data_IF_095383377416
#
_entry.id   IF_095383377416
#
_cell.length_a   1.000
_cell.length_b   1.000
_cell.length_c   1.000
_cell.angle_alpha   90.00
_cell.angle_beta   90.00
_cell.angle_gamma   90.00
#
_symmetry.space_group_name_H-M   'P 1'
#
loop_
_entity.id
_entity.type
_entity.pdbx_description
1 polymer ?
#
# COMPACT_ATOMS: atom_id res chain seq x y z
N UNK A 1 -11.01 -8.73 34.22
CA UNK A 1 -9.60 -10.04 34.11
C UNK A 1 -9.86 -10.04 32.61
N UNK A 2 -8.61 -8.84 32.08
CA UNK A 2 -8.36 -9.12 30.49
C UNK A 2 -7.64 -10.57 30.41
N UNK A 3 -7.98 -11.00 29.55
CA UNK A 3 -7.18 -12.60 29.32
C UNK A 3 -5.25 -11.84 28.93
N UNK A 4 -4.40 -12.77 29.20
CA UNK A 4 -2.99 -12.02 29.13
C UNK A 4 -2.70 -12.85 27.59
N UNK A 5 -3.57 -13.37 26.94
CA UNK A 5 -3.21 -14.02 25.93
C UNK A 5 -3.16 -12.98 24.47
N UNK A 6 -4.08 -11.93 24.57
CA UNK A 6 -4.16 -11.09 23.59
C UNK A 6 -2.37 -9.68 23.50
N UNK A 7 -2.07 -9.55 24.48
CA UNK A 7 -0.94 -8.80 24.50
C UNK A 7 0.18 -9.78 23.67
N UNK A 8 0.67 -10.69 24.37
CA UNK A 8 1.86 -11.38 23.55
C UNK A 8 1.61 -11.83 22.41
N UNK A 9 0.40 -12.01 21.92
CA UNK A 9 0.87 -12.31 20.01
C UNK A 9 1.14 -11.27 19.67
N UNK A 10 0.33 -9.87 20.21
CA UNK A 10 0.64 -8.42 19.48
C UNK A 10 1.77 -8.17 19.50
N UNK A 11 2.91 -8.55 20.77
CA UNK A 11 3.88 -8.14 21.16
C UNK A 11 5.24 -8.86 20.15
N UNK A 12 4.85 -10.30 19.88
CA UNK A 12 5.82 -11.02 18.93
C UNK A 12 5.42 -10.67 17.33
N UNK A 13 4.91 -10.04 16.80
CA UNK A 13 4.38 -9.56 15.40
C UNK A 13 4.79 -8.02 15.53
N UNK A 14 5.17 -7.19 16.83
CA UNK A 14 5.37 -5.99 16.47
C UNK A 14 7.58 -6.35 16.67
N UNK A 15 7.54 -7.25 17.11
CA UNK A 15 8.65 -7.70 17.47
C UNK A 15 9.40 -7.78 16.18
N UNK A 16 8.64 -8.48 15.30
CA UNK A 16 8.99 -9.11 14.30
C UNK A 16 9.46 -8.03 12.98
N UNK A 17 8.53 -6.98 13.06
CA UNK A 17 7.94 -5.70 12.39
C UNK A 17 9.36 -4.90 13.00
N UNK A 18 9.60 -4.33 13.98
CA UNK A 18 10.95 -3.53 14.40
C UNK A 18 12.44 -4.42 13.91
N UNK A 19 12.43 -5.89 13.60
CA UNK A 19 13.20 -6.17 13.52
C UNK A 19 13.44 -6.46 11.94
N UNK A 20 12.52 -6.58 11.27
CA UNK A 20 12.33 -6.40 9.76
C UNK A 20 12.67 -4.85 9.47
N UNK A 21 12.18 -4.41 9.99
CA UNK A 21 12.06 -2.58 9.43
C UNK A 21 13.57 -1.93 9.95
N UNK A 22 14.49 -2.77 11.07
CA UNK A 22 15.57 -2.68 11.54
C UNK A 22 16.87 -3.04 10.43
N UNK A 23 16.03 -4.52 9.51
CA UNK A 23 16.48 -5.05 8.86
C UNK A 23 17.03 -4.19 7.54
N UNK A 24 15.84 -3.48 7.26
CA UNK A 24 15.55 -2.64 5.68
C UNK A 24 15.80 -1.43 6.27
N UNK A 25 15.94 -0.95 7.10
CA UNK A 25 16.82 0.51 7.76
C UNK A 25 18.47 0.08 8.02
N UNK A 26 19.29 -0.67 8.02
CA UNK A 26 20.57 -1.43 8.41
C UNK A 26 20.83 -1.68 6.93
N UNK A 27 19.58 -1.75 6.13
CA UNK A 27 20.36 -2.06 4.78
C UNK A 27 20.26 -0.63 4.18
N UNK A 28 19.67 0.20 4.23
CA UNK A 28 18.93 1.75 3.46
C UNK A 28 20.50 2.29 4.45
N UNK A 29 20.81 2.02 5.48
CA UNK A 29 22.24 2.63 5.91
C UNK A 29 23.21 2.37 5.58
N UNK A 30 23.45 1.16 4.67
CA UNK A 30 24.75 0.58 4.12
C UNK A 30 24.29 0.48 2.62
N UNK A 31 23.50 1.31 2.27
CA UNK A 31 23.60 2.30 0.58
C UNK A 31 24.56 3.43 0.47
N UNK A 32 25.06 4.14 1.51
CA UNK A 32 25.94 4.73 1.89
C UNK A 32 27.21 4.60 1.24
N UNK A 33 27.01 4.55 0.18
CA UNK A 33 28.77 4.41 -0.49
C UNK A 33 28.65 4.13 -1.81
N UNK A 34 27.42 3.73 -2.56
CA UNK A 34 28.02 3.10 -3.88
C UNK A 34 26.44 4.31 -4.86
N UNK A 35 26.54 5.33 -4.57
CA UNK A 35 26.34 6.42 -5.19
C UNK A 35 26.72 6.90 -6.38
N UNK A 36 27.17 6.20 -7.85
CA UNK A 36 27.45 6.42 -8.47
C UNK A 36 26.36 7.11 -9.61
N UNK A 37 26.77 8.27 -9.03
CA UNK A 37 26.65 9.56 -10.25
C UNK A 37 26.93 9.27 -11.45
N UNK A 38 26.11 9.49 -12.02
CA UNK A 38 25.68 9.23 -13.61
C UNK A 38 27.24 9.71 -13.97
N UNK A 39 27.77 8.92 -15.13
CA UNK A 39 28.49 9.02 -16.39
C UNK A 39 28.75 7.53 -17.05
N UNK A 40 27.85 6.61 -17.68
CA UNK A 40 28.00 6.07 -18.45
C UNK A 40 27.18 6.41 -19.77
N UNK A 41 27.00 7.47 -19.88
CA UNK A 41 26.54 7.76 -21.48
C UNK A 41 27.87 7.24 -22.28
N UNK A 42 27.37 6.87 -23.61
CA UNK A 42 28.68 6.49 -24.60
C UNK A 42 29.36 5.28 -24.31
N UNK A 43 28.98 3.73 -24.63
CA UNK A 43 30.39 3.35 -25.11
C UNK A 43 28.89 1.72 -25.93
N UNK A 44 28.18 1.64 -25.76
CA UNK A 44 27.52 0.59 -26.76
C UNK A 44 25.94 1.28 -26.87
N UNK A 45 25.67 1.54 -28.00
CA UNK A 45 24.42 2.01 -28.93
C UNK A 45 22.99 1.77 -28.62
N UNK A 46 22.25 2.97 -28.58
CA UNK A 46 20.77 3.20 -28.65
C UNK A 46 20.21 2.13 -27.73
N UNK A 47 20.76 2.19 -25.97
CA UNK A 47 19.58 2.46 -24.88
C UNK A 47 18.50 3.16 -24.99
N UNK A 48 17.63 3.41 -26.11
CA UNK A 48 16.26 4.07 -25.71
C UNK A 48 15.46 3.86 -24.06
N UNK A 49 15.59 4.57 -23.40
CA UNK A 49 14.66 3.75 -21.63
C UNK A 49 13.63 3.96 -22.69
N UNK A 50 12.94 2.29 -22.56
CA UNK A 50 11.93 2.12 -23.00
C UNK A 50 10.53 2.47 -22.47
N UNK A 51 11.41 3.11 -20.96
CA UNK A 51 9.96 3.15 -19.90
C UNK A 51 8.92 4.50 -20.68
N UNK A 52 9.34 5.50 -21.48
CA UNK A 52 8.94 6.56 -22.03
C UNK A 52 8.35 6.57 -23.28
N UNK A 53 8.37 5.38 -23.78
CA UNK A 53 7.55 4.64 -25.14
C UNK A 53 6.27 5.51 -25.38
N UNK A 54 5.52 6.02 -26.14
CA UNK A 54 4.13 5.65 -26.06
C UNK A 54 3.52 4.56 -26.62
N UNK A 55 2.97 4.10 -25.67
CA UNK A 55 2.13 2.92 -25.93
C UNK A 55 0.71 3.16 -26.68
N UNK A 56 0.50 2.86 -28.15
CA UNK A 56 -0.59 3.13 -28.20
C UNK A 56 -1.77 2.06 -27.80
N UNK A 57 -3.10 2.53 -27.55
CA UNK A 57 -4.31 2.19 -27.10
C UNK A 57 -4.54 0.84 -28.55
N UNK A 58 -4.34 -0.51 -27.88
CA UNK A 58 -4.32 -1.42 -29.10
C UNK A 58 -5.87 -2.16 -29.16
N UNK A 59 -7.11 -1.91 -28.00
CA UNK A 59 -7.89 -2.15 -27.91
C UNK A 59 -9.04 -0.54 -28.09
N UNK A 60 -10.03 -0.78 -27.96
CA UNK A 60 -11.13 0.75 -27.71
C UNK A 60 -11.51 0.47 -26.10
N UNK A 61 -11.92 2.11 -26.09
CA UNK A 61 -12.78 2.15 -24.77
C UNK A 61 -13.74 1.33 -24.16
N UNK A 62 -14.10 -0.04 -23.56
CA UNK A 62 -14.88 -0.85 -23.19
C UNK A 62 -15.70 -0.21 -21.76
N UNK A 63 -16.79 -0.13 -22.32
CA UNK A 63 -17.86 0.28 -20.96
C UNK A 63 -17.74 -1.16 -20.06
N UNK A 64 -17.69 -2.11 -20.24
CA UNK A 64 -17.33 -3.21 -19.04
C UNK A 64 -15.74 -2.80 -18.23
N UNK A 65 -15.26 -2.40 -18.96
CA UNK A 65 -13.93 -2.08 -18.05
C UNK A 65 -13.76 -0.97 -17.05
N UNK A 66 -14.65 0.26 -17.89
CA UNK A 66 -15.29 1.41 -17.01
C UNK A 66 -16.12 0.94 -16.20
N UNK A 67 -17.01 -0.36 -15.84
CA UNK A 67 -17.85 -0.40 -14.94
C UNK A 67 -17.00 -1.30 -13.82
N UNK A 68 -15.87 -2.38 -14.10
CA UNK A 68 -15.24 -3.02 -13.44
C UNK A 68 -14.34 -1.70 -12.58
N UNK A 69 -13.72 -0.66 -12.99
CA UNK A 69 -13.25 0.73 -12.23
C UNK A 69 -13.81 1.35 -11.51
N UNK A 70 -15.29 1.25 -11.57
CA UNK A 70 -16.40 2.44 -11.11
C UNK A 70 -16.49 1.54 -9.35
N UNK A 71 -16.20 0.04 -9.69
CA UNK A 71 -16.65 -0.64 -9.03
C UNK A 71 -15.41 -1.47 -7.82
N UNK A 72 -14.34 -1.15 -8.59
CA UNK A 72 -13.37 -1.46 -7.74
C UNK A 72 -12.64 -2.95 -8.09
N UNK A 73 -13.18 -3.35 -9.29
CA UNK A 73 -12.92 -4.75 -9.68
C UNK A 73 -11.62 -4.69 -10.01
N UNK A 74 -11.06 -6.05 -10.15
CA UNK A 74 -9.16 -6.36 -10.11
C UNK A 74 -9.36 -6.68 -11.49
N UNK A 75 -10.50 -7.22 -12.18
CA UNK A 75 -10.13 -7.08 -14.18
C UNK A 75 -9.90 -5.98 -14.73
N UNK A 76 -10.35 -4.66 -14.01
CA UNK A 76 -9.95 -3.50 -14.66
C UNK A 76 -8.56 -3.42 -15.06
N UNK A 77 -7.44 -4.22 -13.85
CA UNK A 77 -6.31 -4.21 -14.10
C UNK A 77 -6.14 -4.98 -15.54
N UNK A 78 -6.30 -5.84 -15.77
CA UNK A 78 -6.55 -6.67 -16.88
C UNK A 78 -6.92 -5.87 -18.54
N UNK A 79 -8.22 -5.09 -18.31
CA UNK A 79 -8.27 -4.28 -19.35
C UNK A 79 -7.81 -2.85 -19.28
N UNK A 80 -6.65 -2.44 -18.68
CA UNK A 80 -5.79 -1.31 -18.64
C UNK A 80 -4.71 -2.69 -19.39
N UNK A 81 -4.49 -3.49 -19.01
CA UNK A 81 -3.19 -4.00 -19.81
C UNK A 81 -3.22 -4.50 -21.38
N UNK A 82 -4.69 -4.64 -21.42
CA UNK A 82 -5.00 -5.13 -22.60
C UNK A 82 -4.83 -4.33 -24.03
N UNK A 83 -5.33 -3.08 -23.01
CA UNK A 83 -5.67 -1.40 -24.18
C UNK A 83 -4.09 -1.12 -24.05
N UNK A 84 -3.34 -0.90 -22.90
CA UNK A 84 -1.70 -0.34 -23.08
C UNK A 84 -1.12 -1.57 -22.40
N UNK A 85 -0.44 -2.52 -23.82
CA UNK A 85 0.31 -3.57 -23.02
C UNK A 85 1.56 -3.20 -22.98
N UNK A 86 1.87 -3.39 -21.40
CA UNK A 86 3.50 -2.66 -21.17
C UNK A 86 3.88 -4.52 -20.85
N UNK A 87 3.54 -5.46 -21.34
CA UNK A 87 3.91 -6.81 -20.89
C UNK A 87 4.66 -6.62 -19.60
N UNK A 88 5.99 -7.63 -19.56
CA UNK A 88 6.75 -7.78 -18.38
C UNK A 88 6.96 -6.59 -17.83
N UNK A 89 7.00 -5.33 -18.27
CA UNK A 89 6.86 -4.09 -17.62
C UNK A 89 5.63 -3.24 -16.67
N UNK A 90 4.42 -4.30 -16.95
CA UNK A 90 2.82 -3.78 -16.19
C UNK A 90 3.25 -3.56 -15.07
N UNK A 91 3.04 -2.60 -14.23
CA UNK A 91 2.77 -1.86 -12.95
C UNK A 91 1.49 -2.47 -12.86
N UNK A 92 0.15 -2.13 -13.58
CA UNK A 92 -0.98 -2.07 -13.50
C UNK A 92 -1.18 -3.95 -13.37
N UNK A 93 -0.77 -4.96 -13.34
CA UNK A 93 -1.18 -6.36 -13.54
C UNK A 93 -0.07 -6.88 -12.35
N UNK A 94 1.27 -6.31 -12.38
CA UNK A 94 2.56 -6.77 -11.36
C UNK A 94 1.76 -6.66 -9.77
N UNK A 95 1.31 -5.75 -9.93
CA UNK A 95 1.20 -4.93 -8.44
C UNK A 95 -0.62 -4.23 -8.04
N UNK A 96 -0.79 -3.92 -9.18
CA UNK A 96 -2.83 -3.22 -8.86
C UNK A 96 -3.30 -5.06 -8.63
N UNK A 97 -3.26 -5.59 -9.99
CA UNK A 97 -4.14 -7.01 -10.03
C UNK A 97 -3.25 -7.60 -9.32
N UNK A 98 -2.77 -7.96 -8.66
CA UNK A 98 -2.21 -9.13 -7.51
C UNK A 98 -2.63 -8.50 -6.28
N UNK A 99 -2.34 -7.34 -5.80
CA UNK A 99 -2.93 -6.29 -4.20
C UNK A 99 -4.47 -6.37 -4.54
N UNK A 100 -5.09 -6.67 -5.33
CA UNK A 100 -6.65 -5.92 -5.69
C UNK A 100 -7.16 -7.79 -5.33
N UNK A 101 -6.62 -8.48 -5.73
CA UNK A 101 -6.76 -9.83 -6.06
C UNK A 101 -6.93 -10.69 -4.44
N UNK A 102 -5.81 -10.01 -4.15
CA UNK A 102 -5.34 -10.67 -2.80
C UNK A 102 -6.16 -9.90 -1.80
N UNK A 103 -6.40 -8.98 -1.69
CA UNK A 103 -7.38 -8.25 -0.80
C UNK A 103 -8.90 -8.45 -1.32
N UNK A 104 -9.36 -9.52 -2.38
CA UNK A 104 -10.97 -9.19 -2.86
C UNK A 104 -11.00 -11.20 -2.37
N UNK A 105 -9.93 -11.70 -2.25
CA UNK A 105 -9.82 -13.49 -1.56
C UNK A 105 -10.29 -13.29 0.00
N UNK A 106 -9.05 -12.07 0.34
CA UNK A 106 -9.53 -12.66 2.52
C UNK A 106 -10.48 -11.37 2.82
N UNK A 107 -11.46 -10.55 1.79
CA UNK A 107 -12.25 -9.29 2.25
C UNK A 107 -12.88 -10.11 3.69
N UNK A 108 -13.22 -11.21 3.32
CA UNK A 108 -14.25 -11.68 4.51
C UNK A 108 -13.95 -11.86 6.05
N UNK A 109 -12.34 -11.51 5.56
CA UNK A 109 -11.71 -12.27 7.10
C UNK A 109 -11.42 -10.40 7.33
N UNK A 110 -12.05 -9.55 7.05
CA UNK A 110 -11.97 -8.21 7.71
C UNK A 110 -13.09 -7.58 8.51
N UNK A 111 -12.49 -7.35 9.61
CA UNK A 111 -14.25 -6.22 10.25
C UNK A 111 -15.35 -6.00 9.06
N UNK A 112 -16.70 -5.65 9.47
CA UNK A 112 -17.36 -4.77 8.60
C UNK A 112 -17.30 -3.32 8.32
N UNK A 113 -16.25 -2.76 8.94
CA UNK A 113 -15.63 -1.27 8.48
C UNK A 113 -14.76 -1.69 7.75
N UNK A 114 -13.51 -2.31 8.36
CA UNK A 114 -12.45 -2.90 7.26
C UNK A 114 -13.00 -3.31 5.54
N UNK A 115 -14.10 -4.07 5.52
CA UNK A 115 -14.35 -4.64 4.43
C UNK A 115 -14.86 -3.45 3.58
N UNK A 116 -15.73 -2.32 4.20
CA UNK A 116 -16.26 -1.08 3.65
C UNK A 116 -14.87 -0.11 3.02
N UNK A 117 -14.19 -0.43 3.99
CA UNK A 117 -12.95 0.63 3.48
C UNK A 117 -11.72 0.08 2.94
N UNK A 118 -11.88 -1.32 2.51
CA UNK A 118 -10.92 -1.88 1.32
C UNK A 118 -11.73 -1.75 -0.22
N UNK A 119 -13.27 -1.98 -0.19
CA UNK A 119 -14.34 -1.91 -1.25
C UNK A 119 -14.08 -0.22 -1.61
N UNK A 120 -13.84 0.73 -0.67
CA UNK A 120 -13.83 2.40 -1.26
C UNK A 120 -12.59 2.55 -1.24
N UNK A 121 -11.27 2.07 -1.12
CA UNK A 121 -10.30 2.51 -1.14
C UNK A 121 -9.93 1.32 -2.74
N UNK A 122 -10.46 0.59 -3.42
CA UNK A 122 -10.00 -0.19 -4.57
C UNK A 122 -10.59 0.75 -5.60
N UNK A 123 -12.49 0.55 -5.36
CA UNK A 123 -12.99 1.62 -5.72
C UNK A 123 -12.39 2.89 -6.39
N UNK A 124 -11.79 3.66 -5.46
CA UNK A 124 -10.82 4.95 -5.56
C UNK A 124 -9.27 4.61 -6.52
N UNK A 125 -8.67 3.29 -6.30
CA UNK A 125 -7.54 3.24 -6.78
C UNK A 125 -7.74 3.21 -8.31
N UNK A 126 -8.71 1.86 -8.59
CA UNK A 126 -9.39 1.93 -10.14
C UNK A 126 -9.96 3.47 -10.66
N UNK A 127 -10.11 4.19 -9.75
CA UNK A 127 -10.94 5.65 -10.50
C UNK A 127 -9.34 6.42 -10.94
N UNK A 128 -8.59 6.05 -10.23
CA UNK A 128 -7.81 6.96 -10.87
C UNK A 128 -6.87 7.37 -11.89
N UNK A 129 -7.20 5.78 -12.47
CA UNK A 129 -7.01 5.95 -13.99
C UNK A 129 -8.00 5.95 -15.13
N UNK A 130 -9.46 6.84 -15.03
CA UNK A 130 -10.59 6.91 -15.54
C UNK A 130 -9.77 7.83 -16.79
N UNK A 131 -9.04 8.43 -16.23
CA UNK A 131 -8.43 9.82 -17.78
C UNK A 131 -7.44 8.83 -18.25
N UNK A 132 -6.31 8.38 -17.84
CA UNK A 132 -5.68 7.57 -18.60
C UNK A 132 -6.34 6.89 -19.30
N UNK A 133 -7.61 5.76 -19.07
CA UNK A 133 -8.12 4.96 -20.06
C UNK A 133 -8.23 5.12 -21.38
N UNK A 134 -8.89 7.07 -21.21
CA UNK A 134 -9.58 7.38 -22.51
C UNK A 134 -8.67 7.59 -23.32
N UNK A 135 -7.43 7.84 -22.92
CA UNK A 135 -6.46 8.34 -24.08
C UNK A 135 -6.18 7.19 -24.95
N UNK A 136 -5.34 7.85 -26.23
CA UNK A 136 -5.59 7.22 -27.32
C UNK A 136 -4.19 6.08 -27.23
N UNK A 137 -2.93 7.21 -26.45
CA UNK A 137 -1.81 6.65 -25.61
C UNK A 137 -1.05 6.56 -24.28
N UNK A 138 -0.49 5.87 -23.74
CA UNK A 138 -0.31 5.94 -22.69
C UNK A 138 1.28 5.54 -22.49
N UNK A 139 2.51 5.88 -21.73
CA UNK A 139 3.49 5.35 -21.87
C UNK A 139 3.24 4.28 -20.15
N UNK A 140 4.13 3.73 -20.17
CA UNK A 140 4.05 2.74 -18.95
C UNK A 140 4.65 3.00 -17.56
N UNK A 141 5.40 4.16 -17.67
CA UNK A 141 5.50 5.13 -16.50
C UNK A 141 4.96 5.83 -16.26
N UNK A 142 3.91 6.24 -17.10
CA UNK A 142 2.44 7.00 -16.54
C UNK A 142 1.44 6.27 -16.09
N UNK A 143 1.38 5.05 -16.55
CA UNK A 143 0.38 4.15 -15.74
C UNK A 143 0.87 3.82 -14.41
N UNK A 144 2.39 3.76 -14.52
CA UNK A 144 2.72 3.45 -12.92
C UNK A 144 2.78 4.59 -12.55
N UNK A 145 2.65 5.71 -12.65
CA UNK A 145 2.86 7.16 -11.90
C UNK A 145 1.41 7.13 -11.05
N UNK A 146 0.29 7.22 -12.14
CA UNK A 146 -0.87 7.15 -12.05
C UNK A 146 -1.63 5.76 -11.00
N UNK A 147 -1.14 4.83 -10.69
CA UNK A 147 -1.17 3.76 -9.74
C UNK A 147 -0.44 4.45 -8.17
N UNK A 148 0.65 4.62 -8.35
CA UNK A 148 1.49 5.38 -7.36
C UNK A 148 0.55 6.92 -6.50
N UNK A 149 0.02 7.69 -7.59
CA UNK A 149 -0.62 8.85 -6.80
C UNK A 149 -2.10 8.06 -6.72
N UNK A 150 -2.74 7.19 -6.83
CA UNK A 150 -3.66 6.68 -6.49
C UNK A 150 -3.65 5.86 -5.40
N UNK A 151 -2.16 5.07 -4.81
CA UNK A 151 -2.05 4.88 -3.61
C UNK A 151 -1.68 5.86 -2.69
N UNK A 152 -1.17 6.93 -2.64
CA UNK A 152 -1.04 8.11 -1.84
C UNK A 152 -2.16 8.71 -2.01
N UNK A 153 -3.18 9.21 -2.77
CA UNK A 153 -4.26 9.65 -2.25
C UNK A 153 -5.65 9.08 -1.73
N UNK A 154 -5.46 7.70 -2.49
CA UNK A 154 -7.01 6.82 -1.89
C UNK A 154 -6.80 6.17 -0.82
N UNK A 155 -5.54 5.97 -0.23
CA UNK A 155 -5.34 5.62 1.57
C UNK A 155 -6.34 6.79 2.24
N UNK A 156 -6.21 8.06 2.60
CA UNK A 156 -6.90 8.78 3.72
C UNK A 156 -8.24 9.13 2.94
N UNK A 157 -9.04 8.06 2.55
CA UNK A 157 -10.64 8.21 2.67
C UNK A 157 -11.66 8.35 4.06
N UNK A 158 -11.08 9.65 4.49
CA UNK A 158 -11.93 9.88 6.12
C UNK A 158 -12.85 10.63 5.34
N UNK A 159 -14.30 9.44 6.16
CA UNK A 159 -15.59 10.13 6.26
C UNK A 159 -15.81 10.16 8.07
N UNK A 160 -17.17 10.33 8.41
CA UNK A 160 -17.69 10.24 9.46
C UNK A 160 -18.07 8.45 10.02
N UNK A 161 -17.97 8.03 8.39
CA UNK A 161 -18.61 6.52 8.11
C UNK A 161 -17.07 5.22 8.47
N UNK A 162 -15.94 5.34 7.87
CA UNK A 162 -14.62 5.07 7.77
C UNK A 162 -13.99 5.34 9.10
N UNK A 163 -12.89 3.75 9.14
CA UNK A 163 -11.80 4.46 10.05
C UNK A 163 -10.88 4.85 9.36
N UNK A 164 -10.32 5.62 10.38
CA UNK A 164 -8.34 6.02 9.80
C UNK A 164 -7.27 5.12 9.06
N UNK A 165 -7.05 5.18 8.58
CA UNK A 165 -5.91 4.05 8.12
C UNK A 165 -5.21 3.20 9.09
N UNK A 166 -4.58 3.99 10.59
CA UNK A 166 -4.44 3.29 11.35
C UNK A 166 -5.25 2.71 12.08
N UNK A 167 -6.65 2.82 12.55
CA UNK A 167 -7.68 2.19 13.32
C UNK A 167 -8.02 1.18 12.47
N UNK A 168 -8.01 1.58 10.87
CA UNK A 168 -8.10 0.20 10.27
C UNK A 168 -6.87 -0.74 10.64
N UNK A 169 -5.77 -0.48 10.46
CA UNK A 169 -4.40 -1.67 10.71
C UNK A 169 -4.78 -2.51 11.84
N UNK A 170 -4.94 -1.32 12.73
CA UNK A 170 -5.32 -2.02 13.87
C UNK A 170 -6.35 -2.58 14.26
N UNK A 171 -7.41 -2.60 13.73
CA UNK A 171 -8.63 -3.28 13.88
C UNK A 171 -8.50 -5.03 13.17
N UNK A 172 -8.16 -4.66 11.97
CA UNK A 172 -7.50 -5.70 11.27
C UNK A 172 -6.16 -5.86 11.03
N UNK A 173 -5.64 -6.48 11.97
CA UNK A 173 -4.07 -6.45 11.99
C UNK A 173 -3.18 -7.67 11.06
N UNK A 174 -4.47 -9.17 11.78
CA UNK A 174 -4.11 -10.26 11.38
C UNK A 174 -4.14 -10.27 9.63
N UNK A 175 -5.10 -9.83 8.92
CA UNK A 175 -5.59 -10.06 7.46
C UNK A 175 -4.43 -8.90 6.83
N UNK A 176 -4.24 -7.96 7.28
CA UNK A 176 -3.29 -7.07 6.85
C UNK A 176 -2.00 -7.98 6.35
N UNK A 177 -1.49 -8.48 7.67
CA UNK A 177 -0.26 -9.20 7.66
C UNK A 177 -0.19 -10.60 6.44
N UNK A 178 -1.30 -11.00 6.41
CA UNK A 178 -1.68 -11.89 5.32
C UNK A 178 -1.50 -11.44 3.93
N UNK A 179 -1.73 -10.05 3.41
CA UNK A 179 -2.32 -8.93 2.13
C UNK A 179 -0.94 -9.10 2.00
N UNK A 180 -0.24 -8.26 3.11
CA UNK A 180 1.05 -7.87 3.28
C UNK A 180 1.99 -8.82 3.60
N UNK A 181 2.44 -9.95 3.21
CA UNK A 181 3.79 -10.69 3.63
C UNK A 181 4.83 -10.37 3.23
N UNK A 182 6.01 -11.14 3.46
CA UNK A 182 7.23 -10.82 3.58
C UNK A 182 7.88 -10.44 2.39
N UNK A 183 7.08 -11.74 1.07
CA UNK A 183 7.47 -11.85 -0.26
C UNK A 183 6.64 -10.22 -0.92
N UNK A 184 5.44 -9.82 -0.72
CA UNK A 184 4.96 -8.81 -0.89
C UNK A 184 5.90 -7.28 -0.41
N UNK A 185 6.47 -6.92 0.45
CA UNK A 185 6.90 -6.33 0.70
C UNK A 185 8.56 -6.07 0.26
N UNK A 186 9.26 -7.25 -0.24
CA UNK A 186 10.12 -7.65 -1.20
C UNK A 186 9.48 -6.89 -2.62
N UNK A 187 8.77 -7.05 -3.04
CA UNK A 187 8.03 -6.80 -4.27
C UNK A 187 7.82 -5.45 -4.01
N UNK A 188 7.61 -4.60 -3.27
CA UNK A 188 7.92 -3.02 -2.86
C UNK A 188 8.72 -2.62 -2.52
N UNK A 189 10.04 -3.42 -2.46
CA UNK A 189 10.97 -2.58 -2.37
C UNK A 189 11.79 -2.58 -4.22
N UNK A 190 11.21 -3.34 -4.71
CA UNK A 190 12.05 -3.60 -6.07
C UNK A 190 11.20 -3.08 -7.10
N UNK A 191 9.90 -2.09 -6.61
CA UNK A 191 9.87 -1.31 -7.24
C UNK A 191 10.29 -0.52 -7.69
N UNK A 192 11.14 0.13 -6.79
CA UNK A 192 11.95 0.95 -6.56
C UNK A 192 11.46 2.55 -6.71
N UNK A 193 10.44 3.03 -6.22
CA UNK A 193 9.50 3.92 -6.24
C UNK A 193 9.72 4.33 -4.80
N UNK A 194 10.60 5.49 -4.29
CA UNK A 194 10.93 6.18 -3.39
C UNK A 194 9.36 6.73 -2.16
N UNK A 195 8.14 7.14 -3.42
CA UNK A 195 7.35 7.64 -2.69
C UNK A 195 6.60 6.98 -1.97
N UNK A 196 6.86 5.51 -2.60
CA UNK A 196 5.77 4.28 -1.77
C UNK A 196 6.53 3.73 -0.54
N UNK A 197 7.82 4.00 -0.56
CA UNK A 197 8.25 3.65 0.76
C UNK A 197 8.38 4.42 1.60
N UNK A 198 8.10 6.13 1.46
CA UNK A 198 8.10 7.40 2.62
C UNK A 198 6.90 7.15 3.23
N UNK A 199 5.69 6.86 2.53
CA UNK A 199 4.66 6.74 2.59
C UNK A 199 4.60 5.56 4.12
N UNK A 200 4.79 4.59 3.78
CA UNK A 200 5.07 3.11 4.42
C UNK A 200 5.63 3.38 5.69
N UNK A 201 6.95 4.65 5.96
CA UNK A 201 7.69 4.51 6.82
C UNK A 201 6.78 5.90 7.78
N UNK A 202 6.21 7.10 6.97
CA UNK A 202 5.38 7.70 8.07
C UNK A 202 4.58 6.91 8.27
N UNK A 203 3.70 6.42 7.75
CA UNK A 203 2.46 5.64 8.64
C UNK A 203 2.64 4.60 9.24
N UNK A 204 3.77 4.20 9.55
CA UNK A 204 4.29 2.94 10.57
C UNK A 204 4.91 4.29 11.68
N UNK A 205 5.62 5.11 11.37
CA UNK A 205 6.05 5.79 12.70
C UNK A 205 4.25 6.71 13.32
N UNK A 206 3.45 7.08 12.12
CA UNK A 206 2.39 7.47 12.57
C UNK A 206 1.46 6.72 13.46
N UNK A 207 1.37 5.67 12.91
CA UNK A 207 0.50 4.54 13.95
C UNK A 207 1.02 4.13 15.15
N UNK A 208 2.64 3.71 15.08
CA UNK A 208 2.76 3.57 16.31
C UNK A 208 3.25 4.61 17.12
N UNK A 209 2.96 5.83 16.44
CA UNK A 209 3.16 6.66 18.52
C UNK A 209 1.63 7.06 18.53
N UNK A 210 0.52 6.88 17.42
CA UNK A 210 -0.89 6.69 17.89
C UNK A 210 -1.07 5.49 18.89
N UNK A 211 -0.85 4.74 18.70
CA UNK A 211 -1.01 3.59 19.41
C UNK A 211 0.03 3.73 21.15
N UNK A 212 1.38 4.34 20.92
CA UNK A 212 2.35 4.52 22.50
C UNK A 212 1.30 5.53 23.00
N UNK A 213 1.09 6.25 22.64
CA UNK A 213 0.40 7.84 23.63
C UNK A 213 -1.10 7.18 24.11
N UNK A 214 -2.20 6.08 23.00
CA UNK A 214 -3.01 5.49 23.58
C UNK A 214 -2.46 4.62 24.97
N UNK A 215 -1.59 3.90 24.79
CA UNK A 215 -0.94 3.26 25.73
C UNK A 215 -0.86 3.89 27.07
N UNK A 216 -0.23 4.98 26.80
CA UNK A 216 0.50 5.75 27.90
C UNK A 216 -1.10 6.11 29.13
N UNK A 217 -1.84 6.71 28.22
CA UNK A 217 -2.53 7.40 28.74
C UNK A 217 -3.58 6.44 29.67
N UNK A 218 -4.29 5.20 29.00
CA UNK A 218 -4.85 4.02 29.38
C UNK A 218 -3.72 3.57 30.55
N UNK A 219 -2.51 3.66 30.75
CA UNK A 219 -1.41 3.40 32.13
C UNK A 219 -2.22 4.39 33.23
N UNK A 220 -1.92 6.06 32.57
CA UNK A 220 -2.39 6.64 33.80
C UNK A 220 -3.24 6.92 34.15
N UNK A 221 -4.26 6.59 33.68
CA UNK A 221 -5.82 6.32 33.85
C UNK A 221 -6.24 5.01 35.08
N UNK A 222 -5.58 4.26 34.79
CA UNK A 222 -5.32 2.82 35.44
C UNK A 222 -4.43 3.05 37.01
N UNK A 223 -3.37 4.00 37.01
CA UNK A 223 -2.85 4.63 38.32
C UNK A 223 -3.34 5.51 38.86
N UNK A 224 -4.06 5.96 38.20
CA UNK A 224 -4.95 7.24 39.20
C UNK A 224 -5.90 6.79 40.11
N UNK A 225 -6.74 5.91 39.05
CA UNK A 225 -7.92 5.24 39.65
C UNK A 225 -7.18 4.42 40.93
N UNK A 226 -6.16 3.48 41.04
CA UNK A 226 -5.46 2.99 41.86
C UNK A 226 -5.15 3.96 43.02
N UNK A 227 -4.48 5.04 42.96
CA UNK A 227 -4.19 5.84 43.68
C UNK A 227 -5.40 6.84 44.31
N UNK A 228 -6.59 7.01 43.81
CA UNK A 228 -7.82 7.84 44.15
C UNK A 228 -8.41 6.64 45.03
N UNK A 229 -8.18 5.36 44.58
CA UNK A 229 -8.61 3.48 45.83
C UNK A 229 -7.89 3.39 47.13
N UNK A 230 -6.88 3.60 46.95
CA UNK A 230 -5.86 3.33 48.04
C UNK A 230 -5.65 4.77 49.21
N UNK A 231 -5.55 5.67 48.41
CA UNK A 231 -5.66 7.06 49.34
C UNK A 231 -7.10 7.84 49.86
N UNK A 232 -8.11 6.75 49.67
CA UNK A 232 -9.42 7.52 50.17
C UNK A 232 -9.48 6.90 51.45
#
# INVERSE_FOLDING_TARGET
MFSRSGLATVYSSYSRMKLFMLFVLLRLSHVDGAFISGSIKNIFGFGVNSFNIPVHAVEHVSQECIHHAKRGGCEFYDCLERRFPCGEKSYSVKFGKHFCSKITRHIDLFTPAGQRYMNVTNACLTSYYSDLYHNSSATCEQIKEVGVNGIVNCRDIQTAEYPTFCQFVADNTRVYWIIFDTMDLIKMITLNEPRVWRLLIEQGFECGTARLQKGVKEVIKVLKSTWDNLFR
#
